data_IF_331758356775
#
_entry.id   IF_331758356775
#
_cell.length_a   1.000
_cell.length_b   1.000
_cell.length_c   1.000
_cell.angle_alpha   90.00
_cell.angle_beta   90.00
_cell.angle_gamma   90.00
#
_symmetry.space_group_name_H-M   'P 1'
#
loop_
_entity.id
_entity.type
_entity.pdbx_description
1 polymer ?
#
# COMPACT_ATOMS: atom_id res chain seq x y z
N UNK A 1 -18.11 14.78 0.09
CA UNK A 1 -16.98 14.68 0.64
C UNK A 1 -16.72 12.76 0.20
N UNK A 2 -17.13 12.06 0.76
CA UNK A 2 -17.01 10.58 0.24
C UNK A 2 -16.35 10.14 -1.72
N UNK A 3 -17.18 10.98 -2.21
CA UNK A 3 -16.93 11.27 -3.97
C UNK A 3 -15.37 11.88 -4.33
N UNK A 4 -14.48 12.04 -3.26
CA UNK A 4 -13.45 12.99 -3.84
C UNK A 4 -12.68 11.48 -3.19
N UNK A 5 -12.92 10.66 -2.09
CA UNK A 5 -12.33 9.85 -1.96
C UNK A 5 -12.26 8.26 -2.97
N UNK A 6 -13.53 7.91 -3.38
CA UNK A 6 -13.54 7.54 -4.35
C UNK A 6 -12.81 7.86 -5.53
N UNK A 7 -12.89 8.97 -6.34
CA UNK A 7 -12.32 9.57 -7.13
C UNK A 7 -10.68 9.01 -7.26
N UNK A 8 -10.06 9.24 -6.13
CA UNK A 8 -8.52 9.25 -5.75
C UNK A 8 -8.27 7.79 -5.28
N UNK A 9 -9.36 6.85 -5.34
CA UNK A 9 -9.44 5.41 -5.15
C UNK A 9 -9.65 4.95 -6.27
N UNK A 10 -10.18 5.44 -7.29
CA UNK A 10 -10.50 4.86 -8.80
C UNK A 10 -9.17 5.06 -9.62
N UNK A 11 -8.36 6.43 -9.14
CA UNK A 11 -7.40 6.96 -9.67
C UNK A 11 -6.07 5.91 -9.44
N UNK A 12 -5.93 5.96 -8.21
CA UNK A 12 -4.95 4.83 -7.67
C UNK A 12 -5.25 3.74 -8.38
N UNK A 13 -6.61 3.30 -8.14
CA UNK A 13 -6.45 1.91 -8.93
C UNK A 13 -5.96 1.65 -10.35
N UNK A 14 -6.45 2.66 -10.88
CA UNK A 14 -5.81 3.18 -12.92
C UNK A 14 -4.47 3.18 -12.91
N UNK A 15 -3.78 3.67 -11.61
CA UNK A 15 -2.09 3.59 -11.87
C UNK A 15 -1.87 2.32 -11.46
N UNK A 16 -2.51 1.72 -10.79
CA UNK A 16 -1.81 -0.15 -10.38
C UNK A 16 -2.15 -1.18 -11.25
N UNK A 17 -2.94 -0.23 -11.98
CA UNK A 17 -3.34 -1.81 -13.41
C UNK A 17 -2.62 -1.46 -14.74
N UNK A 18 -1.27 -0.59 -14.28
CA UNK A 18 -0.60 0.29 -15.52
C UNK A 18 0.59 -0.81 -15.53
N UNK A 19 0.68 -2.17 -16.42
CA UNK A 19 1.90 -2.85 -17.18
C UNK A 19 2.60 -3.46 -16.50
N UNK A 20 2.18 -5.01 -16.50
CA UNK A 20 3.50 -5.84 -16.95
C UNK A 20 4.04 -7.06 -15.97
N UNK A 21 3.13 -7.98 -16.16
CA UNK A 21 3.21 -9.38 -15.86
C UNK A 21 4.29 -10.20 -16.41
N UNK A 22 5.80 -10.22 -15.74
CA UNK A 22 6.51 -11.66 -15.90
C UNK A 22 7.75 -11.19 -15.00
N UNK A 23 8.24 -11.60 -14.03
CA UNK A 23 9.00 -11.13 -13.12
C UNK A 23 9.52 -11.91 -12.11
N UNK A 24 10.78 -12.28 -11.25
CA UNK A 24 11.44 -12.70 -10.22
C UNK A 24 10.35 -12.77 -8.96
N UNK A 25 9.77 -13.70 -8.16
CA UNK A 25 8.93 -14.11 -7.65
C UNK A 25 9.43 -12.50 -6.43
N UNK A 26 10.26 -12.87 -6.00
CA UNK A 26 10.80 -12.15 -5.01
C UNK A 26 10.57 -10.16 -5.19
N UNK A 27 11.03 -9.73 -6.54
CA UNK A 27 10.69 -8.23 -7.04
C UNK A 27 9.34 -8.20 -6.81
N UNK A 28 8.41 -9.06 -7.06
CA UNK A 28 7.30 -8.53 -7.54
C UNK A 28 6.24 -8.85 -6.06
N UNK A 29 7.22 -9.79 -5.25
CA UNK A 29 6.12 -9.52 -3.87
C UNK A 29 6.68 -8.35 -3.21
N UNK A 30 7.64 -8.11 -3.42
CA UNK A 30 7.57 -6.48 -2.88
C UNK A 30 7.00 -5.51 -2.71
N UNK A 31 7.34 -5.50 -4.35
CA UNK A 31 6.44 -4.54 -5.41
C UNK A 31 4.94 -4.55 -4.88
N UNK A 32 3.97 -5.53 -4.52
CA UNK A 32 2.88 -5.87 -3.92
C UNK A 32 2.59 -5.16 -2.71
N UNK A 33 3.87 -6.19 -1.85
CA UNK A 33 3.32 -5.49 0.00
C UNK A 33 3.71 -3.93 -0.09
N UNK A 34 4.50 -3.14 -0.99
CA UNK A 34 4.73 -1.98 -1.20
C UNK A 34 3.33 -0.81 -1.39
N UNK A 35 2.62 -1.89 -2.42
CA UNK A 35 1.56 -1.07 -3.07
C UNK A 35 0.56 -1.10 -1.87
N UNK A 36 0.43 -2.09 -1.30
CA UNK A 36 -0.17 -2.77 0.13
C UNK A 36 -0.05 -1.73 1.19
N UNK A 37 0.99 -1.47 1.74
CA UNK A 37 1.04 -0.64 2.48
C UNK A 37 0.67 1.06 2.35
N UNK A 38 0.61 1.46 1.17
CA UNK A 38 0.29 2.70 0.91
C UNK A 38 -1.07 2.97 0.99
N UNK A 39 -1.90 1.76 0.54
CA UNK A 39 -3.26 1.62 0.45
C UNK A 39 -3.62 1.71 2.21
N UNK A 40 -2.97 0.83 2.61
CA UNK A 40 -2.93 0.77 4.28
C UNK A 40 -2.79 2.01 5.07
N UNK A 41 -2.23 2.87 4.89
CA UNK A 41 -1.35 4.15 5.31
C UNK A 41 -2.30 5.34 4.44
N UNK A 42 -3.31 5.29 3.52
CA UNK A 42 -4.16 6.12 2.75
C UNK A 42 -5.23 6.05 3.31
N UNK A 43 -5.93 3.91 3.74
CA UNK A 43 -7.09 4.15 4.51
C UNK A 43 -7.11 4.52 6.28
N UNK A 44 -6.04 4.23 6.43
CA UNK A 44 -5.57 4.79 8.31
C UNK A 44 -6.32 6.50 7.98
N UNK A 45 -5.47 7.07 7.21
CA UNK A 45 -5.26 8.83 7.21
C UNK A 45 -6.97 8.73 7.29
N UNK A 46 -7.37 8.58 6.31
CA UNK A 46 -8.68 8.57 6.00
C UNK A 46 -9.59 8.60 7.15
N UNK A 47 -9.94 7.27 7.73
CA UNK A 47 -10.46 7.01 9.15
C UNK A 47 -10.44 8.15 10.30
N UNK A 48 -8.98 8.11 10.81
CA UNK A 48 -8.64 9.66 11.26
C UNK A 48 -9.29 10.73 11.19
N UNK A 49 -9.06 10.88 9.36
CA UNK A 49 -9.96 12.58 9.48
C UNK A 49 -11.50 12.53 9.75
N UNK A 50 -12.05 11.42 9.43
CA UNK A 50 -13.68 11.12 9.27
C UNK A 50 -13.83 10.74 10.79
N UNK A 51 -12.84 10.78 11.96
CA UNK A 51 -13.42 10.63 13.22
C UNK A 51 -14.47 9.29 13.30
N UNK A 52 -13.79 8.19 12.27
CA UNK A 52 -15.30 6.60 11.92
C UNK A 52 -15.17 5.79 12.80
N UNK A 53 -13.25 5.42 13.20
CA UNK A 53 -13.48 3.99 13.34
C UNK A 53 -12.54 4.25 15.09
N UNK A 54 -12.16 3.50 15.84
CA UNK A 54 -11.75 3.29 17.10
C UNK A 54 -10.01 3.38 17.48
N UNK A 55 -10.07 4.73 18.20
CA UNK A 55 -8.32 5.42 17.78
C UNK A 55 -7.40 3.98 18.05
N UNK A 56 -7.38 2.92 18.95
CA UNK A 56 -6.91 1.54 19.12
C UNK A 56 -6.79 0.78 17.95
N UNK A 57 -8.21 0.69 17.13
CA UNK A 57 -7.87 0.03 15.83
C UNK A 57 -7.27 0.54 14.67
N UNK A 58 -7.12 2.03 14.75
CA UNK A 58 -6.36 2.80 13.22
C UNK A 58 -5.08 2.96 14.02
N UNK A 59 -4.79 2.81 15.30
CA UNK A 59 -3.27 2.92 15.57
C UNK A 59 -2.00 1.25 14.83
N UNK A 60 -2.97 0.30 15.65
CA UNK A 60 -2.71 -0.92 14.82
C UNK A 60 -2.80 -0.89 13.10
N UNK A 61 -3.64 -0.95 12.54
CA UNK A 61 -3.89 -0.61 11.25
C UNK A 61 -2.30 0.30 10.58
N UNK A 62 -2.57 1.40 11.64
CA UNK A 62 -1.39 1.95 10.92
C UNK A 62 0.08 1.89 11.04
N UNK A 63 0.00 1.12 11.91
CA UNK A 63 1.71 0.47 12.29
C UNK A 63 1.81 -0.66 11.37
N UNK A 64 0.60 -1.62 11.27
CA UNK A 64 0.86 -2.91 10.45
C UNK A 64 1.27 -2.00 8.60
N UNK A 65 0.67 -0.93 8.46
CA UNK A 65 0.50 -0.49 6.46
C UNK A 65 2.17 -0.09 6.78
N UNK A 66 2.58 0.88 7.67
CA UNK A 66 4.15 1.24 7.74
C UNK A 66 5.23 0.11 7.65
N UNK A 67 4.49 -0.78 9.06
CA UNK A 67 5.78 -1.96 8.57
C UNK A 67 5.69 -2.99 6.90
N UNK A 68 4.57 -3.14 6.38
CA UNK A 68 4.72 -3.28 5.03
C UNK A 68 5.23 -2.61 4.15
N UNK A 69 4.90 -1.36 4.26
CA UNK A 69 5.59 -0.29 3.37
C UNK A 69 7.13 -0.69 3.40
N UNK A 70 7.90 -0.68 4.53
CA UNK A 70 9.31 -0.41 5.30
C UNK A 70 9.90 -2.19 4.52
N UNK A 71 9.24 -3.27 4.27
CA UNK A 71 9.13 -4.19 4.24
C UNK A 71 9.64 -4.72 2.99
N UNK A 72 7.84 -4.42 1.93
CA UNK A 72 7.94 -4.39 0.65
C UNK A 72 9.70 -3.31 0.13
N UNK A 73 9.32 -2.34 0.33
CA UNK A 73 10.82 -1.42 -0.22
C UNK A 73 12.32 -2.16 -0.29
N UNK A 74 11.99 -2.84 1.33
CA UNK A 74 13.36 -3.55 2.00
C UNK A 74 13.82 -4.63 0.53
N UNK A 75 12.47 -5.43 0.49
CA UNK A 75 12.16 -6.91 -0.40
C UNK A 75 13.00 -6.28 -2.17
N UNK A 76 12.25 -5.15 -2.73
CA UNK A 76 12.46 -4.61 -4.13
C UNK A 76 13.81 -4.33 -4.31
N UNK A 77 14.42 -3.59 -2.70
CA UNK A 77 15.97 -3.67 -3.14
C UNK A 77 16.78 -4.35 -2.80
N UNK A 78 16.72 -5.30 -2.03
CA UNK A 78 17.29 -6.68 -2.29
C UNK A 78 17.73 -7.83 -3.10
N UNK A 79 16.80 -7.94 -3.96
CA UNK A 79 16.56 -8.12 -5.10
C UNK A 79 17.92 -7.60 -5.93
N UNK A 80 18.94 -8.30 -6.14
CA UNK A 80 20.29 -8.76 -7.35
C UNK A 80 19.41 -9.37 -8.13
N UNK A 81 19.06 -9.15 -9.44
CA UNK A 81 18.57 -10.23 -10.73
C UNK A 81 20.50 -11.04 -10.42
N UNK A 82 19.72 -12.40 -9.58
CA UNK A 82 20.80 -13.49 -9.64
C UNK A 82 20.65 -13.83 -11.20
N UNK A 83 21.74 -13.48 -12.14
CA UNK A 83 21.73 -13.94 -13.25
C UNK A 83 22.15 -15.42 -13.74
#
# INVERSE_FOLDING_TARGET
MYDYLLVCYLFLIKSLTKKHATMNLKRTFGAILTVLGIIGLIYTGVEIINHGGQITTLVVVGIIAILFFFTGISLVRTTKDEV
#
